data_IF_133794169440
#
_entry.id   IF_133794169440
#
_cell.length_a   1.000
_cell.length_b   1.000
_cell.length_c   1.000
_cell.angle_alpha   90.00
_cell.angle_beta   90.00
_cell.angle_gamma   90.00
#
_symmetry.space_group_name_H-M   'P 1'
#
loop_
_entity.id
_entity.type
_entity.pdbx_description
1 polymer ?
#
# COMPACT_ATOMS: atom_id res chain seq x y z
N UNK A 1 29.21 5.56 33.99
CA UNK A 1 29.43 5.70 32.33
C UNK A 1 27.99 5.50 31.67
N UNK A 2 27.08 4.98 31.63
CA UNK A 2 25.88 4.31 31.59
C UNK A 2 24.77 5.62 30.49
N UNK A 3 25.01 6.62 31.29
CA UNK A 3 24.04 7.43 30.79
C UNK A 3 24.60 8.01 28.91
N UNK A 4 25.81 8.10 28.91
CA UNK A 4 26.33 8.31 27.69
C UNK A 4 26.18 7.45 26.71
N UNK A 5 26.17 5.85 27.02
CA UNK A 5 26.41 5.15 26.02
C UNK A 5 25.03 4.67 25.86
N UNK A 6 24.35 4.72 26.62
CA UNK A 6 22.65 5.12 26.47
C UNK A 6 22.19 6.54 25.10
N UNK A 7 22.83 7.27 25.64
CA UNK A 7 22.44 8.41 24.65
C UNK A 7 23.08 8.01 23.14
N UNK A 8 24.30 7.70 23.23
CA UNK A 8 25.14 6.88 21.78
C UNK A 8 23.77 5.60 21.18
N UNK A 9 23.61 4.61 22.05
CA UNK A 9 22.67 3.86 21.35
C UNK A 9 21.48 4.39 20.55
N UNK A 10 21.00 5.45 21.19
CA UNK A 10 20.04 5.67 21.26
C UNK A 10 19.64 7.04 19.98
N UNK A 11 21.27 7.83 19.49
CA UNK A 11 21.49 8.56 18.86
C UNK A 11 21.60 7.53 17.30
N UNK A 12 22.73 6.49 17.34
CA UNK A 12 22.82 5.61 16.21
C UNK A 12 21.19 4.54 15.84
N UNK A 13 20.47 4.86 16.77
CA UNK A 13 18.83 3.92 16.29
C UNK A 13 18.54 4.93 15.58
N UNK A 14 18.49 6.20 16.12
CA UNK A 14 17.81 7.48 15.58
C UNK A 14 18.52 7.80 14.04
N UNK A 15 19.38 8.11 13.84
CA UNK A 15 20.78 7.86 12.56
C UNK A 15 19.99 6.69 11.77
N UNK A 16 19.80 5.71 11.93
CA UNK A 16 19.60 4.95 10.96
C UNK A 16 18.29 4.61 10.68
N UNK A 17 17.64 5.03 11.42
CA UNK A 17 16.07 5.45 11.10
C UNK A 17 15.75 6.35 10.14
N UNK A 18 16.77 7.68 10.22
CA UNK A 18 16.46 8.85 9.85
C UNK A 18 17.41 8.59 8.16
N UNK A 19 18.24 7.69 8.00
CA UNK A 19 18.70 7.09 6.90
C UNK A 19 18.03 6.54 6.39
N UNK A 20 17.22 5.33 6.43
CA UNK A 20 16.28 4.34 6.23
C UNK A 20 14.74 5.68 5.57
N UNK A 21 14.78 6.31 6.33
CA UNK A 21 13.37 7.23 5.63
C UNK A 21 13.81 8.14 4.89
N UNK A 22 15.62 8.53 4.51
CA UNK A 22 15.57 9.50 3.60
C UNK A 22 15.85 8.58 2.07
N UNK A 23 16.27 7.59 2.49
CA UNK A 23 16.47 6.47 1.32
C UNK A 23 15.17 5.99 0.72
N UNK A 24 14.07 5.84 1.54
CA UNK A 24 12.71 5.48 1.36
C UNK A 24 11.84 7.58 0.50
N UNK A 25 12.37 7.90 1.28
CA UNK A 25 11.83 9.39 0.51
C UNK A 25 12.62 9.87 -0.98
N UNK A 26 13.82 9.33 -1.02
CA UNK A 26 14.51 9.31 -2.24
C UNK A 26 13.80 8.27 -3.70
N UNK A 27 13.44 7.43 -3.11
CA UNK A 27 12.88 6.38 -4.15
C UNK A 27 11.56 6.59 -4.26
N UNK A 28 10.62 6.81 -3.46
CA UNK A 28 9.35 7.92 -3.62
C UNK A 28 9.45 8.86 -4.65
N UNK A 29 10.25 10.00 -4.61
CA UNK A 29 10.71 11.04 -5.09
C UNK A 29 10.86 10.84 -6.59
N UNK A 30 11.89 9.54 -6.46
CA UNK A 30 12.01 9.44 -8.24
C UNK A 30 10.76 9.04 -9.05
N UNK A 31 9.91 7.69 -8.55
CA UNK A 31 9.01 7.07 -8.86
C UNK A 31 7.75 8.08 -9.19
N UNK A 32 7.81 9.10 -8.49
CA UNK A 32 6.73 10.27 -8.44
C UNK A 32 7.35 11.41 -9.89
N UNK A 33 8.32 11.81 -9.99
CA UNK A 33 8.91 12.22 -10.85
C UNK A 33 9.24 11.47 -12.42
N UNK A 34 9.35 9.99 -12.53
CA UNK A 34 9.32 9.18 -13.97
C UNK A 34 7.90 9.14 -13.90
N UNK A 35 6.85 9.31 -13.27
CA UNK A 35 5.04 9.38 -13.30
C UNK A 35 5.12 10.92 -13.85
N UNK A 36 5.12 11.54 -13.41
CA UNK A 36 4.95 12.84 -13.96
C UNK A 36 5.48 13.39 -15.27
N UNK A 37 6.62 12.45 -15.61
CA UNK A 37 7.00 12.59 -17.01
C UNK A 37 6.37 11.74 -18.17
N UNK A 38 5.94 10.94 -17.63
CA UNK A 38 4.80 9.77 -18.10
C UNK A 38 3.72 10.77 -19.07
N UNK A 39 2.87 11.24 -17.61
CA UNK A 39 1.68 11.96 -17.40
C UNK A 39 2.02 13.11 -18.76
N UNK A 40 3.08 13.93 -18.59
CA UNK A 40 3.88 15.04 -19.37
C UNK A 40 3.40 14.41 -21.00
N UNK A 41 4.22 13.11 -21.08
CA UNK A 41 3.90 12.42 -22.55
C UNK A 41 2.62 12.22 -23.26
N UNK A 42 2.06 11.45 -22.26
CA UNK A 42 0.35 11.15 -23.11
C UNK A 42 -0.23 12.56 -22.93
N UNK A 43 0.02 13.93 -22.09
CA UNK A 43 -1.02 15.14 -22.23
C UNK A 43 -0.13 15.99 -23.96
N UNK A 44 1.18 15.19 -23.95
CA UNK A 44 1.65 16.32 -25.28
C UNK A 44 0.89 15.06 -26.37
N UNK A 45 0.93 13.84 -26.97
CA UNK A 45 0.29 13.16 -27.35
C UNK A 45 -1.18 13.96 -27.93
N UNK A 46 -1.76 13.40 -26.70
CA UNK A 46 -3.39 13.76 -27.05
C UNK A 46 -3.73 14.99 -27.18
N UNK A 47 -2.97 16.30 -26.76
CA UNK A 47 -3.11 17.51 -27.72
C UNK A 47 -2.26 17.27 -28.95
N UNK A 48 -1.10 16.22 -29.72
CA UNK A 48 -1.18 16.82 -30.73
C UNK A 48 -1.98 16.07 -32.00
N UNK A 49 -2.39 14.42 -31.30
CA UNK A 49 -3.71 13.93 -31.98
C UNK A 49 -5.04 14.62 -32.14
N UNK A 50 -5.45 16.12 -30.19
CA UNK A 50 -6.37 16.55 -30.75
C UNK A 50 -6.17 17.88 -31.72
N UNK A 51 -4.78 18.46 -31.72
CA UNK A 51 -4.72 19.41 -32.71
C UNK A 51 -4.75 19.06 -34.56
N UNK A 52 -4.10 18.06 -34.58
CA UNK A 52 -4.20 17.02 -35.98
C UNK A 52 -5.90 17.21 -36.30
N UNK A 53 -6.68 16.82 -35.58
CA UNK A 53 -7.86 16.04 -35.46
C UNK A 53 -8.82 17.58 -35.80
N UNK A 54 -8.40 18.06 -35.46
CA UNK A 54 -9.13 19.79 -35.26
C UNK A 54 -8.54 20.28 -36.41
N UNK A 55 -7.30 20.72 -36.97
CA UNK A 55 -6.98 20.78 -38.58
C UNK A 55 -8.32 20.54 -39.52
N UNK A 56 -8.38 19.45 -39.45
CA UNK A 56 -8.80 18.32 -40.60
C UNK A 56 -7.88 17.38 -41.14
N UNK A 57 -6.45 17.52 -40.42
CA UNK A 57 -5.52 16.58 -41.22
C UNK A 57 -4.80 15.26 -40.04
N UNK A 58 -4.45 13.94 -40.25
CA UNK A 58 -3.67 13.09 -39.66
C UNK A 58 -2.45 13.54 -39.00
N UNK A 59 -2.35 12.77 -37.78
CA UNK A 59 -1.24 13.37 -37.07
C UNK A 59 -0.04 12.29 -38.04
N UNK A 60 1.00 12.81 -38.79
CA UNK A 60 2.08 12.34 -39.12
C UNK A 60 2.17 11.45 -38.44
N UNK A 61 2.27 9.78 -39.43
CA UNK A 61 2.41 8.42 -38.62
C UNK A 61 3.78 8.18 -38.16
N UNK A 62 5.04 8.98 -38.58
CA UNK A 62 6.31 9.11 -38.64
C UNK A 62 6.29 9.72 -37.15
N UNK A 63 5.96 10.59 -36.97
CA UNK A 63 6.06 11.44 -35.39
C UNK A 63 4.75 10.46 -34.55
N UNK A 64 3.47 10.15 -35.09
CA UNK A 64 2.81 9.08 -33.80
C UNK A 64 3.60 8.10 -33.51
N UNK A 65 4.39 7.24 -34.38
CA UNK A 65 4.55 6.34 -34.12
C UNK A 65 6.25 6.25 -33.34
N UNK A 66 6.67 7.77 -32.81
CA UNK A 66 8.12 8.17 -32.00
C UNK A 66 7.00 8.64 -30.70
N UNK A 67 6.40 9.03 -30.94
CA UNK A 67 5.51 9.68 -29.48
C UNK A 67 4.87 8.37 -29.12
N UNK A 68 4.58 7.79 -29.47
CA UNK A 68 3.97 6.37 -29.10
C UNK A 68 5.49 5.32 -28.37
N UNK A 69 6.04 5.11 -29.19
CA UNK A 69 7.01 4.13 -28.40
C UNK A 69 7.96 4.97 -27.21
N UNK A 70 8.05 6.43 -27.37
CA UNK A 70 8.71 7.43 -26.03
C UNK A 70 7.55 7.22 -24.75
N UNK A 71 6.29 7.54 -25.21
CA UNK A 71 5.10 7.11 -24.45
C UNK A 71 5.03 5.66 -23.78
N UNK A 72 5.43 4.48 -24.65
CA UNK A 72 5.26 3.03 -24.23
C UNK A 72 6.63 2.96 -23.50
N UNK A 73 7.70 3.62 -23.49
CA UNK A 73 9.13 3.38 -22.69
C UNK A 73 8.86 4.07 -21.27
N UNK A 74 8.24 5.45 -21.24
CA UNK A 74 7.95 5.99 -19.82
C UNK A 74 7.04 5.49 -19.04
N UNK A 75 6.09 4.98 -19.47
CA UNK A 75 4.82 4.09 -18.57
C UNK A 75 5.33 2.69 -18.02
N UNK A 76 6.22 2.13 -18.83
CA UNK A 76 6.93 0.79 -18.63
C UNK A 76 7.81 1.18 -17.59
N UNK A 77 8.68 1.96 -18.02
CA UNK A 77 9.50 2.44 -16.69
C UNK A 77 8.57 2.53 -14.96
N UNK A 78 7.90 3.70 -15.75
CA UNK A 78 7.34 4.52 -14.22
C UNK A 78 5.96 3.01 -13.89
N UNK A 79 5.46 2.03 -14.64
CA UNK A 79 4.87 0.82 -13.97
C UNK A 79 6.14 -0.36 -12.93
N UNK A 80 7.40 -0.43 -13.66
CA UNK A 80 8.21 -1.44 -12.78
C UNK A 80 8.28 -0.67 -11.73
N UNK A 81 9.30 0.93 -11.64
CA UNK A 81 9.38 1.43 -10.68
C UNK A 81 8.03 1.74 -9.22
N UNK A 82 6.78 1.93 -9.84
CA UNK A 82 6.05 1.45 -8.74
C UNK A 82 5.29 0.22 -8.37
N UNK A 83 5.75 -0.88 -9.47
CA UNK A 83 5.67 -2.36 -8.73
C UNK A 83 6.69 -2.27 -7.91
N UNK A 84 7.91 -1.62 -7.83
CA UNK A 84 8.55 -2.09 -6.73
C UNK A 84 8.87 -1.46 -5.55
N UNK A 85 8.09 -0.21 -5.65
CA UNK A 85 7.83 0.55 -4.44
C UNK A 85 6.51 -0.38 -3.59
N UNK A 86 5.56 -0.45 -4.36
CA UNK A 86 4.63 -1.45 -3.66
C UNK A 86 5.21 -2.68 -2.93
N UNK A 87 5.82 -3.43 -3.92
CA UNK A 87 6.21 -4.57 -3.38
C UNK A 87 7.35 -4.64 -2.12
N UNK A 88 8.34 -3.13 -2.08
CA UNK A 88 8.55 -3.08 -0.94
C UNK A 88 7.88 -2.66 0.54
N UNK A 89 6.67 -1.51 -0.46
CA UNK A 89 5.63 -1.70 0.60
C UNK A 89 5.29 -2.14 1.75
N UNK A 90 4.72 -3.57 0.63
CA UNK A 90 4.28 -4.99 1.31
C UNK A 90 5.23 -5.63 2.10
N UNK A 91 6.73 -5.95 1.95
CA UNK A 91 7.53 -6.42 2.62
C UNK A 91 7.90 -5.58 3.70
N UNK A 92 7.62 -4.04 3.99
CA UNK A 92 7.73 -3.08 5.20
C UNK A 92 6.69 -3.83 6.27
N UNK A 93 5.52 -3.62 5.55
CA UNK A 93 3.68 -4.23 6.34
C UNK A 93 4.21 -5.77 6.95
N UNK A 94 4.24 -6.81 5.91
CA UNK A 94 5.09 -7.72 6.58
C UNK A 94 5.60 -7.65 7.72
N UNK A 95 6.84 -7.27 7.52
CA UNK A 95 7.91 -7.37 8.40
C UNK A 95 7.44 -6.54 9.90
N UNK A 96 6.44 -5.19 9.84
CA UNK A 96 5.71 -5.03 10.96
C UNK A 96 4.56 -5.58 11.51
N UNK A 97 4.01 -6.24 10.64
CA UNK A 97 2.69 -7.09 10.81
C UNK A 97 3.36 -8.34 12.22
N UNK A 98 4.68 -9.04 11.54
CA UNK A 98 5.43 -9.89 12.42
C UNK A 98 5.87 -9.19 13.59
N UNK A 99 5.96 -7.92 13.78
CA UNK A 99 7.26 -7.47 14.69
C UNK A 99 6.09 -7.30 15.94
N UNK A 100 5.23 -6.55 15.42
CA UNK A 100 3.81 -6.07 16.11
C UNK A 100 2.85 -7.91 16.82
N UNK A 101 2.98 -8.78 16.10
CA UNK A 101 2.34 -9.88 16.51
C UNK A 101 3.26 -10.37 17.71
N UNK A 102 4.62 -10.48 17.26
CA UNK A 102 6.10 -10.72 18.53
C UNK A 102 5.31 -9.95 19.69
N UNK A 103 4.90 -8.52 19.47
CA UNK A 103 5.12 -8.10 20.66
C UNK A 103 4.07 -8.29 21.31
N UNK A 104 2.98 -8.84 20.64
CA UNK A 104 1.27 -8.98 21.06
C UNK A 104 1.12 -10.31 22.08
N UNK A 105 1.87 -11.13 21.39
CA UNK A 105 2.06 -12.64 22.25
C UNK A 105 3.20 -12.68 23.60
N UNK A 106 3.48 -11.56 23.95
CA UNK A 106 4.76 -11.53 24.83
C UNK A 106 3.80 -11.03 26.58
N UNK A 107 2.21 -10.86 25.73
CA UNK A 107 1.80 -9.69 26.94
C UNK A 107 0.12 -11.14 27.10
N UNK A 108 0.68 -12.35 27.05
CA UNK A 108 -0.48 -12.72 27.43
C UNK A 108 -0.34 -14.28 27.96
N UNK A 109 0.97 -14.20 29.38
CA UNK A 109 1.15 -14.88 30.17
C UNK A 109 0.90 -14.17 31.68
N UNK A 110 -0.13 -13.16 31.67
CA UNK A 110 -0.49 -12.99 33.13
C UNK A 110 -1.47 -13.04 33.31
N UNK A 111 -1.82 -13.89 34.56
CA UNK A 111 -3.36 -13.87 35.25
C UNK A 111 -4.89 -14.50 34.28
N UNK A 112 -4.91 -15.58 34.75
CA UNK A 112 -6.34 -15.91 35.09
C UNK A 112 -6.43 -15.57 36.05
N UNK A 113 -7.88 -14.63 36.47
CA UNK A 113 -8.79 -15.28 37.03
C UNK A 113 -9.98 -14.69 37.30
N UNK A 114 -11.45 -15.05 36.14
CA UNK A 114 -12.76 -14.86 36.92
C UNK A 114 -13.47 -15.77 36.87
N UNK A 115 -13.47 -16.08 38.10
CA UNK A 115 -14.22 -16.96 38.87
C UNK A 115 -15.73 -16.41 38.47
N UNK A 116 -16.77 -16.87 37.61
CA UNK A 116 -18.17 -16.98 37.82
C UNK A 116 -18.82 -18.01 37.56
N UNK A 117 -19.56 -18.89 38.65
CA UNK A 117 -19.87 -20.07 38.77
C UNK A 117 -21.05 -20.34 37.86
N UNK A 118 -21.39 -21.40 37.53
CA UNK A 118 -23.07 -21.77 36.63
C UNK A 118 -23.99 -21.64 38.04
N UNK A 119 -25.33 -20.94 36.82
CA UNK A 119 -26.47 -20.76 37.93
C UNK A 119 -27.52 -21.66 37.22
N UNK A 120 -27.84 -22.76 37.31
CA UNK A 120 -28.97 -23.93 36.76
C UNK A 120 -30.22 -23.31 36.64
N UNK A 121 -30.91 -23.15 35.41
CA UNK A 121 -32.60 -22.55 35.95
C UNK A 121 -32.83 -23.33 34.95
N UNK A 122 -32.89 -24.61 34.49
CA UNK A 122 -34.22 -25.39 33.77
C UNK A 122 -35.85 -25.02 34.45
N UNK A 123 -36.73 -24.51 33.49
CA UNK A 123 -37.75 -25.26 32.64
C UNK A 123 -38.68 -24.69 32.30
N UNK A 124 -39.59 -24.88 31.50
CA UNK A 124 -39.71 -25.44 30.17
C UNK A 124 -41.16 -24.03 29.55
N UNK A 125 -41.31 -23.74 28.04
CA UNK A 125 -42.10 -23.66 28.05
C UNK A 125 -42.69 -23.23 26.28
N UNK A 126 -43.30 -24.36 26.07
CA UNK A 126 -44.56 -24.88 24.98
C UNK A 126 -44.70 -23.33 24.36
N UNK A 127 -44.61 -24.24 22.82
CA UNK A 127 -45.35 -23.36 22.06
C UNK A 127 -45.24 -23.09 20.23
N UNK A 128 -45.68 -24.12 19.85
CA UNK A 128 -46.10 -23.93 18.06
C UNK A 128 -45.00 -23.09 17.25
N UNK A 129 -44.46 -23.93 16.30
CA UNK A 129 -44.97 -24.03 15.17
C UNK A 129 -44.23 -23.31 13.57
N UNK A 130 -43.36 -24.06 13.17
CA UNK A 130 -42.71 -23.10 12.04
C UNK A 130 -43.70 -23.28 10.75
N UNK A 131 -44.26 -21.99 10.22
CA UNK A 131 -45.07 -21.79 8.94
C UNK A 131 -44.36 -21.71 7.80
N UNK A 132 -44.20 -22.59 7.15
CA UNK A 132 -43.14 -23.03 5.73
C UNK A 132 -44.09 -22.03 4.50
N UNK A 133 -42.79 -20.82 4.13
CA UNK A 133 -43.06 -20.50 3.06
C UNK A 133 -42.29 -21.14 1.52
N UNK A 134 -43.77 -21.76 0.99
CA UNK A 134 -43.57 -22.81 -0.20
C UNK A 134 -43.25 -21.44 -1.38
N UNK A 135 -42.29 -21.42 -2.53
CA UNK A 135 -42.58 -20.61 -4.17
C UNK A 135 -43.71 -21.14 -4.66
N UNK A 136 -44.15 -20.54 -5.45
CA UNK A 136 -44.89 -20.35 -6.76
C UNK A 136 -44.24 -19.38 -8.29
#
# INVERSE_FOLDING_TARGET
>A
MALIDRLKQELDRAGKAAQDAFDDGKTRLEAFRTRQLADKAAEALGYAVFRAKKGGSELDAATFDRLRATLDTHDAEAGRLEAEIELRRQQMRAANAVSRAEASGATTTSSATTTSSPTTGTTPGSGDQPFQGSPS
#
